data_IF_708672111283
#
_entry.id   IF_708672111283
#
_cell.length_a   1.000
_cell.length_b   1.000
_cell.length_c   1.000
_cell.angle_alpha   90.00
_cell.angle_beta   90.00
_cell.angle_gamma   90.00
#
_symmetry.space_group_name_H-M   'P 1'
#
loop_
_entity.id
_entity.type
_entity.pdbx_description
1 polymer ?
#
# COMPACT_ATOMS: atom_id res chain seq x y z
N UNK A 1 -11.10 52.35 18.32
CA UNK A 1 -10.12 51.34 18.36
C UNK A 1 -10.17 49.99 18.02
N UNK A 2 -10.58 49.71 17.12
CA UNK A 2 -10.21 48.03 16.11
C UNK A 2 -10.14 47.74 15.17
N UNK A 3 -8.49 47.76 15.14
CA UNK A 3 -8.01 48.28 13.61
C UNK A 3 -6.23 47.27 14.21
N UNK A 4 -5.91 47.23 15.67
CA UNK A 4 -4.46 46.71 15.62
C UNK A 4 -4.61 45.14 15.88
N UNK A 5 -6.05 44.42 15.73
CA UNK A 5 -5.74 43.07 16.53
C UNK A 5 -5.81 41.57 14.63
N UNK A 6 -5.84 43.15 13.39
CA UNK A 6 -5.49 41.86 12.41
C UNK A 6 -4.59 41.57 11.77
N UNK A 7 -3.45 42.01 12.12
CA UNK A 7 -2.25 42.16 11.77
C UNK A 7 -1.38 40.99 12.52
N UNK A 8 -1.86 40.48 13.49
CA UNK A 8 -0.81 39.43 13.82
C UNK A 8 -0.95 38.09 13.47
N UNK A 9 -1.55 37.96 12.72
CA UNK A 9 -2.33 36.59 11.57
C UNK A 9 -2.24 36.95 10.19
N UNK A 10 -2.00 37.66 9.94
CA UNK A 10 -1.78 37.77 8.52
C UNK A 10 -0.42 36.73 7.91
N UNK A 11 -1.08 35.14 6.93
CA UNK A 11 -0.02 34.40 6.60
C UNK A 11 1.09 35.03 5.69
N UNK A 12 2.26 34.77 6.05
CA UNK A 12 3.14 35.73 4.73
C UNK A 12 3.47 34.82 4.01
N UNK A 13 4.42 35.63 2.97
CA UNK A 13 5.01 34.09 1.95
C UNK A 13 6.19 33.09 2.42
N UNK A 14 6.92 33.97 3.62
CA UNK A 14 7.38 32.76 4.36
C UNK A 14 6.58 31.64 4.83
N UNK A 15 5.29 31.89 5.24
CA UNK A 15 4.80 30.73 5.87
C UNK A 15 4.15 29.70 4.85
N UNK A 16 3.76 30.37 3.77
CA UNK A 16 3.08 29.43 2.55
C UNK A 16 4.88 28.64 1.77
N UNK A 17 6.20 29.55 1.24
CA UNK A 17 7.15 28.39 1.36
C UNK A 17 7.25 27.57 2.28
N UNK A 18 7.41 27.85 3.57
CA UNK A 18 7.43 26.67 4.94
C UNK A 18 6.28 25.57 4.79
N UNK A 19 5.30 26.00 4.62
CA UNK A 19 3.65 25.08 4.42
C UNK A 19 4.23 24.41 2.74
N UNK A 20 4.67 24.58 1.84
CA UNK A 20 5.52 24.05 0.27
C UNK A 20 6.13 23.05 0.62
N UNK A 21 7.09 23.63 1.47
CA UNK A 21 8.49 22.42 1.58
C UNK A 21 7.97 21.07 2.43
N UNK A 22 7.23 21.49 3.93
CA UNK A 22 6.77 20.61 4.61
C UNK A 22 5.40 19.80 3.82
N UNK A 23 5.06 20.09 2.82
CA UNK A 23 3.75 19.31 2.15
C UNK A 23 4.57 18.52 1.23
N UNK A 24 5.90 19.11 0.50
CA UNK A 24 7.13 17.98 -0.10
C UNK A 24 7.05 16.66 0.45
N UNK A 25 8.39 17.18 1.92
CA UNK A 25 8.76 16.35 2.41
C UNK A 25 7.63 15.45 3.13
N UNK A 26 6.12 15.53 3.59
CA UNK A 26 4.77 14.68 3.74
C UNK A 26 4.76 14.12 2.39
N UNK A 27 4.99 14.32 1.33
CA UNK A 27 4.41 13.48 0.24
C UNK A 27 5.96 12.75 -0.19
N UNK A 28 7.18 12.88 0.23
CA UNK A 28 7.84 12.05 -0.53
C UNK A 28 7.94 10.95 1.02
N UNK A 29 7.40 11.35 2.47
CA UNK A 29 7.72 10.01 2.91
C UNK A 29 6.64 9.27 2.60
N UNK A 30 5.06 9.65 2.28
CA UNK A 30 4.10 9.03 2.62
C UNK A 30 4.31 8.17 0.92
N UNK A 31 5.13 8.30 0.08
CA UNK A 31 5.36 7.60 -1.10
C UNK A 31 6.38 6.42 -0.38
N UNK A 32 7.04 6.92 -0.07
CA UNK A 32 8.06 5.58 -0.14
C UNK A 32 7.17 4.60 1.47
N UNK A 33 6.65 5.13 2.21
CA UNK A 33 5.41 3.98 2.83
C UNK A 33 5.04 3.52 1.96
N UNK A 34 4.29 4.28 0.90
CA UNK A 34 3.68 3.20 0.28
C UNK A 34 4.53 2.01 -0.84
N UNK A 35 5.65 2.53 -1.55
CA UNK A 35 6.52 1.64 -1.30
C UNK A 35 6.88 0.26 -1.06
N UNK A 36 6.84 0.58 0.88
CA UNK A 36 7.18 -0.16 1.83
C UNK A 36 5.70 -1.39 1.68
N UNK A 37 4.83 -0.52 1.78
CA UNK A 37 3.13 -1.28 1.88
C UNK A 37 3.38 -2.11 0.64
N UNK A 38 3.71 -1.75 -0.91
CA UNK A 38 3.73 -2.66 -2.38
C UNK A 38 4.58 -3.76 -2.28
N UNK A 39 5.74 -3.72 -1.70
CA UNK A 39 6.89 -4.54 -1.11
C UNK A 39 5.73 -6.04 0.11
N UNK A 40 5.56 -5.46 1.11
CA UNK A 40 5.36 -6.16 1.85
C UNK A 40 3.77 -7.01 1.04
N UNK A 41 2.83 -6.35 0.22
CA UNK A 41 1.89 -7.15 -0.46
C UNK A 41 2.09 -8.31 -1.36
N UNK A 42 3.42 -8.26 -2.03
CA UNK A 42 3.77 -8.83 -2.69
C UNK A 42 4.57 -10.43 -2.54
N UNK A 43 4.88 -10.10 -0.53
CA UNK A 43 5.55 -10.66 0.39
C UNK A 43 4.20 -11.80 0.45
N UNK A 44 3.11 -11.30 0.81
CA UNK A 44 1.59 -11.62 1.04
C UNK A 44 1.09 -12.44 0.06
N UNK A 45 1.13 -11.97 -1.20
CA UNK A 45 0.91 -12.78 -2.68
C UNK A 45 1.43 -14.00 -2.09
N UNK A 46 2.70 -13.85 -1.99
CA UNK A 46 3.78 -15.43 -2.44
C UNK A 46 3.51 -16.22 -1.14
N UNK A 47 3.42 -15.36 0.07
CA UNK A 47 2.30 -17.30 1.37
C UNK A 47 1.10 -17.39 0.44
N UNK A 48 0.36 -16.60 0.64
CA UNK A 48 -0.68 -17.23 -0.52
C UNK A 48 -0.70 -18.20 -1.73
N UNK A 49 0.18 -18.28 -2.18
CA UNK A 49 0.31 -18.60 -3.38
C UNK A 49 0.52 -20.58 -2.42
N UNK A 50 1.64 -20.07 -1.59
CA UNK A 50 2.66 -21.26 -0.87
C UNK A 50 1.20 -22.06 0.18
N UNK A 51 0.51 -21.19 0.57
CA UNK A 51 -0.67 -22.05 1.27
C UNK A 51 -1.55 -22.59 -0.15
N UNK A 52 -1.80 -22.17 -1.45
CA UNK A 52 -2.56 -22.89 -1.73
C UNK A 52 -1.64 -23.96 -2.57
N UNK A 53 -0.41 -24.35 -2.31
CA UNK A 53 0.92 -25.44 -2.73
C UNK A 53 0.41 -26.74 -2.08
N UNK A 54 0.59 -25.64 -0.71
CA UNK A 54 0.38 -27.18 0.01
C UNK A 54 -1.46 -27.46 0.73
N UNK A 55 -2.24 -27.13 0.18
CA UNK A 55 -3.87 -27.44 -0.25
C UNK A 55 -3.70 -28.74 -0.89
N UNK A 56 -2.97 -28.23 -2.62
CA UNK A 56 -3.05 -28.82 -3.72
C UNK A 56 -2.43 -30.34 -3.74
N UNK A 57 -1.37 -30.29 -2.79
CA UNK A 57 -0.45 -31.22 -2.19
C UNK A 57 -0.96 -32.49 -1.29
N UNK A 58 -1.86 -31.89 -0.11
CA UNK A 58 -2.88 -32.25 0.37
C UNK A 58 -3.49 -33.74 -0.04
N UNK A 59 -3.73 -32.86 -1.83
CA UNK A 59 -5.05 -33.46 -2.39
C UNK A 59 -4.29 -34.83 -2.91
N UNK A 60 -2.97 -34.56 -3.18
CA UNK A 60 -2.62 -35.66 -3.85
C UNK A 60 -2.07 -36.42 -3.23
N UNK A 61 -2.00 -36.47 -1.70
CA UNK A 61 -1.63 -36.89 -0.88
C UNK A 61 -2.78 -37.62 -0.38
N UNK A 62 -4.13 -37.93 -0.85
CA UNK A 62 -5.23 -38.61 -0.48
C UNK A 62 -5.83 -37.93 0.75
N UNK A 63 -5.64 -36.85 1.28
CA UNK A 63 -6.36 -36.06 2.58
C UNK A 63 -7.73 -36.58 2.31
N UNK A 64 -9.16 -36.52 3.29
CA UNK A 64 -10.42 -36.49 3.29
C UNK A 64 -10.61 -34.82 2.90
N UNK A 65 -11.64 -34.74 2.48
CA UNK A 65 -12.28 -33.23 2.49
C UNK A 65 -11.69 -32.94 1.13
N UNK A 66 -11.46 -33.75 0.32
CA UNK A 66 -10.95 -32.92 -0.94
C UNK A 66 -11.50 -31.52 -1.67
N UNK A 67 -12.57 -31.32 -1.93
CA UNK A 67 -13.40 -30.02 -2.29
C UNK A 67 -13.05 -28.98 -1.13
N UNK A 68 -12.95 -29.19 -0.17
CA UNK A 68 -12.41 -28.17 0.80
C UNK A 68 -11.10 -27.55 0.87
N UNK A 69 -10.05 -28.67 0.51
CA UNK A 69 -8.96 -28.34 0.27
C UNK A 69 -9.02 -27.42 -1.05
N UNK A 70 -9.42 -27.64 -1.92
CA UNK A 70 -9.39 -27.70 -3.50
C UNK A 70 -10.26 -25.87 -3.59
N UNK A 71 -11.24 -25.64 -2.29
CA UNK A 71 -11.82 -24.48 -2.73
C UNK A 71 -11.13 -23.47 -2.12
N UNK A 72 -10.01 -23.94 -0.68
CA UNK A 72 -8.87 -22.94 0.24
C UNK A 72 -7.76 -22.90 -0.71
N UNK A 73 -7.50 -23.82 -2.01
CA UNK A 73 -6.30 -23.09 -2.59
C UNK A 73 -7.14 -22.14 -3.60
N UNK A 74 -8.10 -22.18 -4.34
CA UNK A 74 -8.74 -21.63 -5.02
C UNK A 74 -8.66 -19.97 -4.38
N UNK A 75 -9.14 -19.87 -3.10
CA UNK A 75 -9.36 -18.68 -2.73
C UNK A 75 -8.28 -17.88 -2.40
N UNK A 76 -7.18 -18.97 -1.94
CA UNK A 76 -5.68 -18.23 -1.70
C UNK A 76 -5.02 -17.74 -3.11
N UNK A 77 -5.24 -18.60 -4.41
CA UNK A 77 -5.11 -17.83 -4.96
C UNK A 77 -5.74 -16.40 -5.98
N UNK A 78 -6.96 -16.36 -4.94
CA UNK A 78 -7.32 -14.95 -5.42
C UNK A 78 -6.83 -14.21 -4.70
N UNK A 79 -6.64 -14.61 -3.33
CA UNK A 79 -5.84 -13.06 -2.72
C UNK A 79 -4.45 -12.94 -2.99
N UNK A 80 -3.35 -13.90 -3.57
CA UNK A 80 -2.27 -13.43 -4.47
C UNK A 80 -2.37 -12.74 -5.22
N UNK A 81 -3.63 -12.88 -6.23
CA UNK A 81 -3.83 -11.84 -7.31
C UNK A 81 -4.62 -10.28 -7.12
N UNK A 82 -5.15 -10.66 -6.08
CA UNK A 82 -5.76 -9.00 -5.31
C UNK A 82 -4.45 -8.30 -4.75
N UNK A 83 -3.98 -9.12 -3.72
CA UNK A 83 -2.36 -8.54 -3.32
C UNK A 83 -1.68 -7.96 -4.54
N UNK A 84 -1.13 -8.86 -5.34
CA UNK A 84 -0.27 -8.44 -6.51
C UNK A 84 -0.65 -6.92 -6.88
N UNK A 85 -1.96 -6.99 -7.34
CA UNK A 85 -2.86 -5.88 -8.11
C UNK A 85 -2.68 -4.88 -6.99
N UNK A 86 -2.71 -4.91 -6.12
CA UNK A 86 -2.57 -3.83 -5.35
C UNK A 86 -1.32 -3.32 -4.59
N UNK A 87 -0.47 -4.11 -5.20
CA UNK A 87 0.76 -3.86 -4.66
C UNK A 87 1.68 -2.89 -5.74
N UNK A 88 0.87 -3.53 -7.13
CA UNK A 88 1.39 -2.48 -9.02
C UNK A 88 0.66 -1.03 -8.16
N UNK A 89 -0.67 -0.94 -8.02
CA UNK A 89 -1.22 0.22 -7.66
C UNK A 89 -0.53 1.21 -6.61
N UNK A 90 -0.22 0.22 -5.89
CA UNK A 90 1.04 1.47 -4.58
C UNK A 90 2.39 1.70 -4.87
N UNK A 91 2.77 1.60 -5.98
CA UNK A 91 3.95 1.10 -6.57
C UNK A 91 3.75 2.33 -7.13
N UNK A 92 3.01 2.74 -8.24
CA UNK A 92 2.71 3.78 -9.50
C UNK A 92 2.55 4.48 -8.74
N UNK A 93 1.23 4.86 -7.81
CA UNK A 93 0.94 5.86 -7.02
C UNK A 93 2.33 6.88 -6.33
N UNK A 94 2.67 5.71 -6.06
CA UNK A 94 3.92 6.19 -5.12
C UNK A 94 5.62 6.38 -5.81
N UNK A 95 5.45 5.90 -6.54
CA UNK A 95 6.66 6.43 -8.19
C UNK A 95 5.69 7.75 -8.47
N UNK A 96 5.20 7.71 -9.00
CA UNK A 96 4.29 8.87 -9.27
C UNK A 96 4.65 10.33 -8.71
N UNK A 97 4.51 9.94 -7.02
CA UNK A 97 4.76 10.92 -6.10
C UNK A 97 5.81 11.65 -5.94
N UNK A 98 6.71 10.84 -6.23
CA UNK A 98 8.49 10.72 -5.98
C UNK A 98 9.14 11.43 -7.64
N UNK A 99 8.13 11.31 -8.29
CA UNK A 99 8.66 11.53 -9.90
C UNK A 99 7.85 13.33 -9.99
N UNK A 100 7.24 13.87 -8.94
CA UNK A 100 6.96 15.26 -8.83
C UNK A 100 7.93 16.08 -8.13
N UNK A 101 8.97 16.27 -8.96
CA UNK A 101 10.41 17.07 -8.67
C UNK A 101 10.21 18.52 -9.36
#
# INVERSE_FOLDING_TARGET
MATENQCEHALTAKDAELAERRAGEARERAAHAGLSAARSLEESALRHERVARVQDRAVEQGVSHVGVHRDSAAHHREFAAEDRKLAELKRKESEADLAVD
#
